data_IF_855626779655
#
_entry.id   IF_855626779655
#
_cell.length_a   1.000
_cell.length_b   1.000
_cell.length_c   1.000
_cell.angle_alpha   90.00
_cell.angle_beta   90.00
_cell.angle_gamma   90.00
#
_symmetry.space_group_name_H-M   'P 1'
#
loop_
_entity.id
_entity.type
_entity.pdbx_description
1 polymer ?
#
# COMPACT_ATOMS: atom_id res chain seq x y z
N UNK A 1 -18.39 -6.82 -1.51
CA UNK A 1 -17.15 -6.64 -1.34
C UNK A 1 -16.52 -6.28 -0.13
N UNK A 2 -15.33 -6.21 0.18
CA UNK A 2 -14.77 -5.72 1.15
C UNK A 2 -13.57 -5.54 1.03
N UNK A 3 -13.16 -4.05 1.06
CA UNK A 3 -11.75 -3.44 0.69
C UNK A 3 -11.20 -3.34 2.11
N UNK A 4 -10.10 -4.09 1.94
CA UNK A 4 -8.95 -3.32 3.85
C UNK A 4 -7.96 -2.60 2.78
N UNK A 5 -7.42 -1.44 3.22
CA UNK A 5 -6.25 -0.89 3.04
C UNK A 5 -5.28 -0.77 3.64
N UNK A 6 -3.95 -1.40 3.23
CA UNK A 6 -2.50 -1.17 4.13
C UNK A 6 -1.77 -0.13 4.54
N UNK A 7 -2.29 0.19 5.87
CA UNK A 7 -1.88 1.37 6.49
C UNK A 7 -0.39 1.75 7.26
N UNK A 8 0.88 1.76 6.44
CA UNK A 8 1.97 1.13 6.87
C UNK A 8 2.82 2.51 6.95
N UNK A 9 2.86 3.27 6.04
CA UNK A 9 3.75 4.49 5.30
C UNK A 9 3.53 5.75 5.85
N UNK A 10 4.18 6.47 6.57
CA UNK A 10 4.07 7.73 7.11
C UNK A 10 4.69 9.03 6.59
N UNK A 11 4.48 10.12 6.41
CA UNK A 11 5.50 11.52 5.86
C UNK A 11 6.41 10.78 6.12
N UNK A 12 7.13 10.76 7.52
CA UNK A 12 8.94 10.87 7.49
C UNK A 12 9.33 9.33 7.46
N UNK A 13 8.37 8.48 7.15
CA UNK A 13 8.78 7.11 7.32
C UNK A 13 8.22 6.00 6.40
N UNK A 14 8.86 6.39 4.96
CA UNK A 14 8.96 5.21 3.60
C UNK A 14 9.41 4.18 3.82
N UNK A 15 10.89 4.38 3.19
CA UNK A 15 11.98 3.17 3.26
C UNK A 15 12.42 2.95 4.75
N UNK A 16 12.76 3.54 5.29
CA UNK A 16 12.77 3.03 6.77
C UNK A 16 11.49 3.34 7.78
N UNK A 17 10.63 1.83 7.15
CA UNK A 17 9.57 1.75 7.70
C UNK A 17 9.51 1.77 9.42
N UNK A 18 10.56 1.01 9.72
CA UNK A 18 10.64 0.69 11.16
C UNK A 18 10.65 2.02 12.24
N UNK A 19 11.35 3.01 11.84
CA UNK A 19 11.20 4.61 12.21
C UNK A 19 10.02 5.34 12.23
N UNK A 20 8.56 4.54 12.18
CA UNK A 20 7.05 5.33 11.94
C UNK A 20 6.94 5.54 13.12
N UNK A 21 6.04 6.99 13.45
CA UNK A 21 5.72 7.50 14.47
C UNK A 21 4.43 7.46 14.97
N UNK A 22 3.37 6.80 14.44
CA UNK A 22 2.04 6.86 14.76
C UNK A 22 2.12 6.00 16.06
N UNK A 23 0.98 6.67 16.96
CA UNK A 23 0.89 5.51 18.53
C UNK A 23 -0.07 5.01 18.50
N UNK A 24 -0.25 3.92 19.48
CA UNK A 24 -1.21 3.19 19.46
C UNK A 24 -1.25 2.79 21.15
N UNK A 25 -1.68 3.53 21.72
CA UNK A 25 -1.25 3.46 23.47
C UNK A 25 -3.09 2.61 24.19
N UNK A 26 -2.51 1.71 24.99
CA UNK A 26 -3.86 1.01 25.78
C UNK A 26 -4.25 2.11 26.90
N UNK A 27 -5.46 1.53 26.39
CA UNK A 27 -6.31 2.50 27.60
C UNK A 27 -7.58 1.60 27.48
N UNK A 28 -7.01 0.56 28.82
CA UNK A 28 -8.06 -0.41 29.24
C UNK A 28 -8.73 -1.31 28.20
N UNK A 29 -9.52 -1.25 27.89
CA UNK A 29 -10.27 -2.41 26.71
C UNK A 29 -10.28 -1.70 25.07
N UNK A 30 -9.19 -0.41 24.90
CA UNK A 30 -8.92 -0.02 23.83
C UNK A 30 -7.46 0.57 23.25
N UNK A 31 -6.92 0.45 22.60
CA UNK A 31 -6.20 1.63 22.26
C UNK A 31 -6.40 3.21 21.87
N UNK A 32 -6.06 4.18 22.09
CA UNK A 32 -5.84 5.40 21.28
C UNK A 32 -4.59 5.76 20.10
N UNK A 33 -5.29 5.65 19.26
CA UNK A 33 -4.57 6.10 17.98
C UNK A 33 -3.65 7.46 17.65
N UNK A 34 -2.91 8.01 17.16
CA UNK A 34 -2.95 9.01 17.07
C UNK A 34 -1.60 8.65 16.06
N UNK A 35 -1.70 9.52 14.54
CA UNK A 35 -0.59 9.81 13.61
C UNK A 35 -1.19 9.57 11.91
N UNK A 36 -0.14 10.11 11.35
CA UNK A 36 -0.47 10.27 10.08
C UNK A 36 -0.03 9.13 9.21
N UNK A 37 -1.03 8.39 8.48
CA UNK A 37 -0.41 7.76 7.22
C UNK A 37 -0.23 8.00 6.10
N UNK A 38 0.43 7.91 4.98
CA UNK A 38 0.58 8.38 4.05
C UNK A 38 0.46 7.47 2.63
N UNK A 39 0.21 7.70 1.06
CA UNK A 39 -0.08 7.16 0.09
C UNK A 39 -0.97 5.84 0.83
N UNK A 40 -1.86 6.08 1.30
CA UNK A 40 -2.80 4.61 1.25
C UNK A 40 -3.84 4.43 0.84
N UNK A 41 -3.39 3.60 -0.28
CA UNK A 41 -4.33 3.17 -1.71
C UNK A 41 -5.92 2.21 -1.36
N UNK A 42 -6.52 3.28 -2.20
CA UNK A 42 -8.14 2.88 -1.82
C UNK A 42 -8.94 2.81 -0.12
N UNK A 43 -7.85 4.02 -0.13
CA UNK A 43 -8.41 4.61 1.46
C UNK A 43 -9.69 5.28 1.97
N UNK A 44 -10.04 5.63 0.56
CA UNK A 44 -11.61 6.74 0.60
C UNK A 44 -12.61 5.53 0.32
N UNK A 45 -12.60 4.36 -0.37
CA UNK A 45 -12.86 3.09 -0.66
C UNK A 45 -13.07 2.26 0.70
N UNK A 46 -11.71 2.26 1.58
CA UNK A 46 -11.73 0.95 2.24
C UNK A 46 -12.84 0.84 3.21
N UNK A 47 -13.27 -0.41 3.41
CA UNK A 47 -14.06 -0.68 4.80
C UNK A 47 -13.21 -0.61 6.31
N UNK A 48 -11.69 -1.12 5.93
CA UNK A 48 -11.19 -1.09 7.32
C UNK A 48 -9.59 -1.46 6.80
N UNK A 49 -8.76 -1.08 7.64
CA UNK A 49 -7.21 -0.61 7.62
C UNK A 49 -6.64 -1.31 8.38
N UNK A 50 -5.38 -2.43 7.75
CA UNK A 50 -4.04 -3.07 8.17
C UNK A 50 -3.53 -1.79 8.66
N UNK A 51 -3.67 -1.18 9.85
CA UNK A 51 -2.71 -0.27 10.32
C UNK A 51 -1.44 -0.85 11.27
N UNK A 52 -0.31 -0.40 10.91
CA UNK A 52 0.92 -0.86 11.80
C UNK A 52 0.96 0.60 12.57
N UNK A 53 1.48 0.74 13.89
CA UNK A 53 1.10 2.12 14.89
C UNK A 53 2.34 1.27 16.14
N UNK A 54 2.72 1.98 16.91
CA UNK A 54 3.75 2.09 17.61
C UNK A 54 3.10 1.93 19.14
N UNK A 55 2.67 0.79 19.67
CA UNK A 55 1.90 0.62 21.02
C UNK A 55 3.27 0.20 22.35
N UNK A 56 4.71 0.82 22.26
CA UNK A 56 5.60 0.97 22.92
C UNK A 56 6.63 1.91 22.02
N UNK A 57 6.22 3.29 22.65
CA UNK A 57 7.57 4.51 22.55
C UNK A 57 8.60 4.44 22.63
N UNK A 58 8.78 3.61 23.54
CA UNK A 58 10.17 3.54 24.93
C UNK A 58 11.00 3.06 23.78
N UNK A 59 10.17 1.51 23.20
CA UNK A 59 11.46 0.72 22.55
C UNK A 59 11.50 0.98 20.88
N UNK A 60 12.63 1.78 20.18
CA UNK A 60 12.66 1.37 19.17
C UNK A 60 12.82 0.72 18.08
N UNK A 61 12.69 1.06 16.71
CA UNK A 61 12.26 0.12 16.03
C UNK A 61 11.22 -0.97 15.92
N UNK A 62 11.61 -1.86 15.19
CA UNK A 62 10.51 -2.66 14.48
C UNK A 62 9.78 -3.55 15.83
N UNK A 63 10.65 -3.72 17.06
CA UNK A 63 9.92 -4.22 18.30
C UNK A 63 8.59 -3.42 18.72
N UNK A 64 8.75 -2.09 18.82
CA UNK A 64 7.43 -1.56 19.20
C UNK A 64 6.42 -1.21 18.49
N UNK A 65 5.84 -1.74 17.41
CA UNK A 65 5.57 -1.89 16.62
C UNK A 65 4.53 -2.96 16.12
N UNK A 66 2.97 -2.64 16.25
CA UNK A 66 2.15 -3.70 16.52
C UNK A 66 1.17 -3.42 15.09
N UNK A 67 0.48 -4.88 14.71
CA UNK A 67 -0.49 -4.47 13.78
C UNK A 67 -1.82 -4.31 14.50
N UNK A 68 -3.15 -3.64 13.02
CA UNK A 68 -4.40 -3.79 13.66
C UNK A 68 -5.07 -3.98 12.56
N UNK A 69 -6.14 -4.47 12.52
CA UNK A 69 -7.55 -4.45 11.89
C UNK A 69 -8.19 -3.23 12.42
N UNK A 70 -8.57 -2.21 12.42
CA UNK A 70 -8.96 -0.72 12.51
C UNK A 70 -10.24 -1.03 11.31
N UNK A 71 -11.11 -1.06 12.06
CA UNK A 71 -12.73 -0.24 11.09
C UNK A 71 -12.86 1.02 10.61
N UNK A 72 -12.78 1.79 8.91
CA UNK A 72 -12.86 2.93 8.88
C UNK A 72 -14.10 4.18 9.82
N UNK A 73 -14.96 3.66 10.16
CA UNK A 73 -16.08 4.22 11.12
C UNK A 73 -15.46 4.91 12.53
N UNK A 74 -14.54 4.27 12.68
CA UNK A 74 -14.08 4.86 14.13
C UNK A 74 -14.13 6.24 14.22
N UNK A 75 -14.61 7.14 15.19
CA UNK A 75 -14.49 8.80 15.49
C UNK A 75 -12.76 8.81 15.54
N UNK A 76 -12.62 10.48 14.95
CA UNK A 76 -11.37 10.48 14.89
C UNK A 76 -10.45 9.66 13.92
N UNK A 77 -10.88 9.43 12.65
CA UNK A 77 -9.81 8.63 11.25
C UNK A 77 -10.95 9.70 10.57
N UNK A 78 -9.69 10.38 10.03
CA UNK A 78 -9.90 11.05 8.72
C UNK A 78 -9.30 10.97 7.18
N UNK A 79 -9.89 10.61 6.19
CA UNK A 79 -9.01 10.15 5.01
C UNK A 79 -9.44 11.64 4.53
N UNK A 80 -8.18 11.95 3.81
CA UNK A 80 -7.73 12.89 2.61
C UNK A 80 -8.05 12.47 1.21
N UNK A 81 -8.31 14.13 0.88
CA UNK A 81 -8.31 14.08 -0.84
C UNK A 81 -7.34 13.04 -1.86
N UNK A 82 -7.90 12.60 -2.32
CA UNK A 82 -7.00 11.69 -3.21
C UNK A 82 -5.44 12.11 -4.40
N UNK A 83 -4.77 12.13 -4.15
CA UNK A 83 -3.22 12.54 -4.81
C UNK A 83 -3.42 12.28 -5.79
N UNK A 84 -3.16 13.47 -6.62
CA UNK A 84 -2.81 13.42 -8.48
C UNK A 84 -1.45 12.57 -8.52
N UNK A 85 -1.60 10.69 -9.62
CA UNK A 85 -0.95 10.83 -9.93
C UNK A 85 -0.78 10.48 -12.00
N UNK A 86 0.21 9.81 -12.06
CA UNK A 86 0.97 10.28 -13.49
C UNK A 86 0.21 9.14 -14.45
N UNK A 87 -0.21 8.08 -13.51
CA UNK A 87 -0.92 7.06 -14.38
C UNK A 87 -1.92 5.93 -13.15
N UNK A 88 -2.32 4.96 -13.22
CA UNK A 88 -3.33 3.78 -12.67
C UNK A 88 -4.22 4.72 -11.58
N UNK A 89 -5.33 5.64 -12.45
CA UNK A 89 -5.99 6.28 -12.16
C UNK A 89 -7.41 5.67 -11.56
N UNK A 90 -7.55 4.26 -11.44
CA UNK A 90 -8.74 3.30 -10.52
C UNK A 90 -8.30 2.81 -9.54
N UNK A 91 -6.97 3.60 -9.00
CA UNK A 91 -6.19 3.33 -7.92
C UNK A 91 -6.33 4.37 -7.16
N UNK A 92 -7.08 5.07 -5.94
CA UNK A 92 -6.62 5.72 -5.16
C UNK A 92 -6.09 5.95 -4.31
N UNK A 93 -4.86 7.02 -4.25
CA UNK A 93 -4.23 7.04 -2.94
C UNK A 93 -4.33 8.49 -2.39
N UNK A 94 -4.61 8.23 -0.86
CA UNK A 94 -5.04 8.81 0.36
C UNK A 94 -4.26 8.93 1.59
N UNK A 95 -4.18 10.30 2.17
CA UNK A 95 -3.52 10.34 3.47
C UNK A 95 -4.83 9.86 4.35
N UNK A 96 -4.02 8.95 5.48
CA UNK A 96 -4.90 8.60 6.25
C UNK A 96 -4.62 9.50 8.04
N UNK A 97 -5.55 10.29 8.84
CA UNK A 97 -5.10 11.06 10.26
C UNK A 97 -5.83 10.33 10.82
N UNK A 98 -5.32 9.87 11.90
CA UNK A 98 -5.90 9.20 13.45
C UNK A 98 -5.68 10.26 14.25
N UNK A 99 -6.35 10.63 15.31
CA UNK A 99 -7.06 12.30 16.03
C UNK A 99 -7.60 11.41 16.66
N UNK A 100 -7.24 11.28 18.20
CA UNK A 100 -7.17 10.28 19.31
C UNK A 100 -8.58 9.44 18.95
N UNK A 101 -8.30 8.55 17.74
CA UNK A 101 -9.01 7.50 17.12
C UNK A 101 -8.89 6.18 18.24
N UNK A 102 -10.19 6.17 19.38
CA UNK A 102 -10.19 4.99 19.92
C UNK A 102 -10.59 3.89 19.19
N UNK A 103 -9.95 2.51 18.95
CA UNK A 103 -9.89 1.45 18.26
C UNK A 103 -10.50 0.18 19.70
N UNK A 104 -11.14 -0.57 19.21
CA UNK A 104 -11.26 -1.64 20.01
C UNK A 104 -10.18 -2.66 20.60
N UNK A 105 -9.45 -3.12 21.72
CA UNK A 105 -7.97 -4.12 21.96
C UNK A 105 -8.13 -5.38 21.26
N UNK A 106 -9.43 -5.31 20.93
CA UNK A 106 -9.51 -6.79 20.33
C UNK A 106 -9.06 -7.08 18.35
N UNK A 107 -9.14 -5.50 18.43
CA UNK A 107 -8.23 -4.61 16.74
C UNK A 107 -6.81 -5.48 16.62
N UNK A 108 -6.38 -5.64 18.00
CA UNK A 108 -4.98 -6.15 17.70
C UNK A 108 -4.93 -7.25 16.90
N UNK A 109 -4.04 -7.52 15.74
CA UNK A 109 -3.48 -8.60 15.24
C UNK A 109 -2.76 -10.25 15.76
N UNK A 110 -3.27 -10.78 16.03
CA UNK A 110 -2.10 -12.01 17.10
C UNK A 110 -2.38 -11.68 18.50
N UNK A 111 -2.77 -11.17 18.96
CA UNK A 111 -3.43 -11.05 20.75
C UNK A 111 -1.96 -10.90 21.47
N UNK A 112 -0.85 -10.00 20.64
CA UNK A 112 0.68 -10.02 20.79
C UNK A 112 0.95 -8.30 19.95
N UNK A 113 1.33 -7.45 21.52
CA UNK A 113 2.19 -6.20 21.07
C UNK A 113 3.44 -6.31 20.61
N UNK A 114 4.01 -5.92 19.54
CA UNK A 114 5.08 -5.48 19.07
C UNK A 114 5.56 -6.79 18.06
N UNK A 115 4.69 -7.40 17.95
CA UNK A 115 4.78 -8.15 16.33
C UNK A 115 4.54 -7.56 15.14
N UNK A 116 3.46 -6.39 14.76
CA UNK A 116 3.22 -5.86 13.76
C UNK A 116 4.36 -5.57 12.46
N UNK A 117 5.32 -5.17 12.96
CA UNK A 117 6.31 -5.12 11.87
C UNK A 117 6.99 -6.09 10.88
N UNK A 118 7.13 -7.67 11.78
CA UNK A 118 7.37 -8.98 11.47
C UNK A 118 6.37 -9.23 10.21
N UNK A 119 4.91 -9.25 10.89
CA UNK A 119 3.90 -9.33 10.04
C UNK A 119 3.68 -8.76 8.86
N UNK A 120 3.92 -7.33 9.01
CA UNK A 120 3.77 -6.35 7.72
C UNK A 120 5.17 -6.67 6.70
N UNK A 121 5.99 -7.05 7.35
CA UNK A 121 7.22 -7.78 6.12
C UNK A 121 7.18 -9.10 5.13
N UNK A 122 6.87 -10.03 6.33
CA UNK A 122 5.95 -11.00 6.05
C UNK A 122 4.95 -10.63 4.54
N UNK A 123 3.99 -10.21 4.92
CA UNK A 123 2.91 -9.49 3.89
C UNK A 123 3.60 -9.27 2.28
N UNK A 124 4.61 -8.16 2.47
CA UNK A 124 5.42 -7.27 1.68
C UNK A 124 5.75 -8.59 0.90
N UNK A 125 6.90 -9.48 1.85
CA UNK A 125 7.71 -10.16 0.64
C UNK A 125 7.19 -10.93 -0.25
N UNK A 126 5.67 -11.62 0.24
CA UNK A 126 4.46 -12.31 -0.48
C UNK A 126 4.18 -11.20 -1.67
N UNK A 127 3.76 -9.65 -1.63
CA UNK A 127 3.32 -8.87 -2.36
C UNK A 127 4.42 -8.76 -3.76
N UNK A 128 5.77 -8.79 -3.34
CA UNK A 128 6.90 -8.66 -4.88
C UNK A 128 6.76 -9.71 -5.06
N UNK A 129 6.14 -10.66 -4.87
CA UNK A 129 6.12 -12.13 -6.07
C UNK A 129 4.77 -11.32 -6.97
N UNK A 130 3.72 -11.05 -6.43
CA UNK A 130 2.62 -10.95 -7.07
C UNK A 130 3.07 -9.86 -8.05
N UNK A 131 3.54 -8.78 -7.53
CA UNK A 131 3.64 -7.50 -8.80
C UNK A 131 4.64 -8.18 -9.79
N UNK A 132 5.58 -8.95 -9.24
CA UNK A 132 6.49 -9.42 -10.43
C UNK A 132 5.70 -9.86 -11.06
N UNK A 133 5.06 -11.04 -11.04
CA UNK A 133 4.01 -11.93 -11.80
C UNK A 133 2.91 -10.99 -12.87
N UNK A 134 3.05 -9.65 -12.06
CA UNK A 134 2.03 -8.67 -12.64
C UNK A 134 2.76 -7.87 -13.63
N UNK A 135 3.95 -7.54 -13.58
CA UNK A 135 4.58 -7.08 -14.33
C UNK A 135 5.21 -8.25 -15.84
N UNK A 136 5.68 -9.63 -15.71
CA UNK A 136 5.44 -10.34 -16.57
C UNK A 136 4.61 -10.38 -17.75
N UNK A 137 3.37 -10.50 -16.84
CA UNK A 137 1.97 -10.79 -18.06
C UNK A 137 1.79 -9.31 -18.50
N UNK A 138 2.21 -7.96 -17.74
CA UNK A 138 1.97 -7.04 -18.77
C UNK A 138 3.35 -6.48 -19.65
N UNK A 139 4.43 -7.49 -19.42
CA UNK A 139 5.52 -7.58 -20.46
C UNK A 139 4.92 -8.97 -21.86
N UNK A 140 5.01 -9.45 -21.52
CA UNK A 140 4.59 -10.27 -22.48
C UNK A 140 3.17 -10.16 -23.13
N UNK A 141 2.23 -8.98 -22.62
CA UNK A 141 1.27 -8.69 -23.74
C UNK A 141 2.11 -7.11 -24.60
N UNK A 142 2.82 -6.57 -24.23
CA UNK A 142 3.04 -5.68 -25.09
C UNK A 142 3.99 -5.93 -25.94
N UNK A 143 4.47 -6.92 -25.56
CA UNK A 143 5.51 -7.47 -26.88
C UNK A 143 4.63 -8.36 -27.52
N UNK A 144 3.38 -8.94 -27.66
CA UNK A 144 2.49 -8.99 -28.93
C UNK A 144 1.62 -8.03 -29.26
N UNK A 145 1.46 -7.15 -28.90
CA UNK A 145 0.70 -6.13 -29.37
C UNK A 145 2.19 -5.79 -29.87
N UNK A 146 3.21 -4.94 -29.86
CA UNK A 146 3.98 -4.76 -30.47
C UNK A 146 4.40 -5.56 -31.47
N UNK A 147 4.56 -6.36 -31.81
CA UNK A 147 5.12 -7.31 -32.99
C UNK A 147 3.67 -7.34 -33.63
N UNK A 148 2.69 -7.41 -33.62
CA UNK A 148 1.00 -7.48 -34.13
C UNK A 148 1.07 -5.56 -35.07
N UNK A 149 1.24 -4.98 -34.20
CA UNK A 149 1.50 -3.53 -34.65
C UNK A 149 2.36 -3.67 -35.69
N UNK A 150 3.67 -3.71 -35.63
CA UNK A 150 4.92 -3.53 -36.16
C UNK A 150 4.65 -4.11 -37.64
N UNK A 151 4.05 -5.81 -37.82
CA UNK A 151 3.35 -6.35 -39.04
C UNK A 151 2.45 -5.50 -39.60
N UNK A 152 1.35 -5.01 -39.13
CA UNK A 152 0.03 -4.32 -39.64
C UNK A 152 0.84 -3.04 -40.09
N UNK A 153 1.44 -2.08 -39.26
CA UNK A 153 1.41 -0.85 -39.77
C UNK A 153 2.41 -0.54 -40.79
N UNK A 154 2.08 0.40 -41.68
CA UNK A 154 2.92 0.52 -43.25
C UNK A 154 3.28 2.19 -43.08
N UNK A 155 4.61 2.00 -43.23
CA UNK A 155 5.10 3.14 -43.78
C UNK A 155 6.12 2.63 -45.19
N UNK A 156 6.41 3.90 -45.83
CA UNK A 156 7.40 3.62 -47.07
C UNK A 156 6.67 2.51 -48.12
N UNK A 157 5.77 2.13 -47.79
CA UNK A 157 4.98 1.18 -48.75
C UNK A 157 4.69 0.21 -48.25
N UNK A 158 5.78 0.04 -47.30
CA UNK A 158 5.87 -1.47 -47.04
C UNK A 158 5.76 -1.68 -44.66
N UNK A 159 5.56 -3.03 -44.40
CA UNK A 159 5.24 -3.07 -42.81
C UNK A 159 6.50 -2.48 -42.25
N UNK A 160 6.27 -2.06 -40.65
CA UNK A 160 7.27 -1.24 -40.28
C UNK A 160 8.34 -2.25 -39.75
N UNK A 161 7.81 -3.40 -39.26
CA UNK A 161 8.33 -4.58 -39.23
C UNK A 161 9.91 -4.79 -40.04
N UNK A 162 9.55 -4.66 -41.57
CA UNK A 162 10.55 -4.55 -42.57
C UNK A 162 11.91 -3.81 -42.06
N UNK A 163 11.88 -2.92 -41.19
CA UNK A 163 12.56 -2.17 -40.85
C UNK A 163 13.95 -2.73 -39.86
N UNK A 164 14.83 -2.68 -40.69
CA UNK A 164 16.37 -3.41 -39.65
C UNK A 164 15.77 -2.94 -38.33
N UNK A 165 15.78 -1.21 -37.78
CA UNK A 165 16.02 -1.14 -36.59
C UNK A 165 14.75 -1.57 -35.75
N UNK A 166 13.81 -2.11 -36.48
CA UNK A 166 12.28 -2.43 -35.56
C UNK A 166 12.43 -3.74 -35.37
N UNK A 167 13.19 -4.57 -35.97
CA UNK A 167 13.57 -5.56 -36.20
C UNK A 167 14.34 -6.65 -35.15
N UNK A 168 15.67 -5.62 -34.59
CA UNK A 168 16.35 -5.69 -33.46
C UNK A 168 16.53 -5.19 -31.77
N UNK A 169 14.56 -4.28 -32.32
CA UNK A 169 14.01 -4.83 -31.04
C UNK A 169 13.41 -5.48 -30.00
#
# INVERSE_FOLDING_TARGET
>A
EVIVSFALTEPEAGSDAASLKATAIRDGDHYIVNGTKRYITNANKAHAFTLMARTDPKTPGAKGVSAFVVPRDIPGIHIGKPEKKMGQQGAHICDVVFEDARIPAECLLGDEEGRGFVTAMQVLERGRLHISAVCIGVADRLVEDSVKYAAERKQFGAPIGDLQLVQAM
#
